data_IF_850174702069
#
_entry.id   IF_850174702069
#
_cell.length_a   1.000
_cell.length_b   1.000
_cell.length_c   1.000
_cell.angle_alpha   90.00
_cell.angle_beta   90.00
_cell.angle_gamma   90.00
#
_symmetry.space_group_name_H-M   'P 1'
#
loop_
_entity.id
_entity.type
_entity.pdbx_description
1 polymer ?
#
# COMPACT_ATOMS: atom_id res chain seq x y z
N UNK A 1 35.68 -66.15 -2.16
CA UNK A 1 34.48 -65.44 -2.12
C UNK A 1 33.93 -64.80 -1.11
N UNK A 2 34.34 -63.47 -1.15
CA UNK A 2 33.98 -62.25 -0.30
C UNK A 2 32.32 -61.99 -0.17
N UNK A 3 31.80 -61.82 0.68
CA UNK A 3 30.50 -61.16 0.24
C UNK A 3 30.44 -60.35 0.37
N UNK A 4 29.02 -59.83 -0.70
CA UNK A 4 28.84 -58.43 -0.91
C UNK A 4 28.33 -57.31 0.19
N UNK A 5 28.80 -56.77 -0.03
CA UNK A 5 28.51 -54.96 1.31
C UNK A 5 26.94 -54.66 1.28
N UNK A 6 25.89 -54.71 2.11
CA UNK A 6 24.72 -54.50 2.02
C UNK A 6 24.10 -53.11 1.65
N UNK A 7 23.30 -52.57 0.37
CA UNK A 7 23.35 -51.37 0.13
C UNK A 7 22.80 -50.31 1.21
N UNK A 8 23.34 -49.05 1.86
CA UNK A 8 22.93 -48.49 3.11
C UNK A 8 22.01 -47.60 2.21
N UNK A 9 20.62 -47.40 3.06
CA UNK A 9 19.75 -46.80 2.99
C UNK A 9 19.81 -45.50 2.84
N UNK A 10 19.75 -44.63 1.76
CA UNK A 10 19.75 -42.90 2.03
C UNK A 10 18.24 -42.53 3.13
N UNK A 11 18.67 -41.84 3.76
CA UNK A 11 17.75 -41.05 4.69
C UNK A 11 16.51 -40.13 3.70
N UNK A 12 15.17 -40.74 3.81
CA UNK A 12 14.16 -40.22 2.98
C UNK A 12 13.61 -39.35 4.28
N UNK A 13 14.57 -37.90 4.38
CA UNK A 13 13.74 -37.17 5.38
C UNK A 13 13.59 -36.32 4.44
N UNK A 14 12.54 -36.20 3.95
CA UNK A 14 11.90 -34.55 3.17
C UNK A 14 11.86 -33.73 4.42
N UNK A 15 12.47 -32.65 3.96
CA UNK A 15 12.63 -31.28 4.76
C UNK A 15 10.81 -30.99 4.59
N UNK A 16 10.67 -31.19 6.39
CA UNK A 16 9.35 -30.46 6.70
C UNK A 16 9.63 -29.20 5.88
N UNK A 17 8.45 -28.03 5.58
CA UNK A 17 8.22 -26.66 5.34
C UNK A 17 8.90 -26.20 7.17
N UNK A 18 9.73 -25.98 7.10
CA UNK A 18 9.93 -24.98 8.56
C UNK A 18 8.89 -23.70 8.56
N UNK A 19 7.92 -23.68 9.58
CA UNK A 19 7.17 -22.70 9.59
C UNK A 19 8.14 -21.84 9.89
N UNK A 20 8.54 -20.72 8.65
CA UNK A 20 8.94 -19.54 8.72
C UNK A 20 8.09 -19.13 9.84
N UNK A 21 8.86 -18.61 11.53
CA UNK A 21 8.34 -17.65 12.21
C UNK A 21 8.01 -16.21 11.49
N UNK A 22 7.03 -15.63 11.87
CA UNK A 22 6.15 -14.59 11.48
C UNK A 22 7.59 -13.98 11.48
N UNK A 23 7.61 -13.43 9.94
CA UNK A 23 8.22 -12.12 9.51
C UNK A 23 8.52 -11.04 10.44
N UNK A 24 8.89 -10.08 11.31
CA UNK A 24 8.97 -9.14 11.75
C UNK A 24 8.70 -7.85 10.68
N UNK A 25 7.44 -7.56 10.47
CA UNK A 25 6.77 -6.59 9.76
C UNK A 25 7.52 -5.50 10.14
N UNK A 26 9.09 -5.10 9.51
CA UNK A 26 10.01 -3.73 9.93
C UNK A 26 9.32 -2.77 8.56
N UNK A 27 7.95 -3.22 8.19
CA UNK A 27 7.63 -2.33 7.25
C UNK A 27 6.60 -1.15 8.41
N UNK A 28 6.55 0.66 7.36
CA UNK A 28 5.68 1.38 7.64
C UNK A 28 4.21 0.86 8.50
N UNK A 29 3.67 1.31 9.32
CA UNK A 29 2.51 0.55 10.14
C UNK A 29 1.43 1.42 8.52
N UNK A 30 0.14 0.79 8.72
CA UNK A 30 -0.79 0.78 8.01
C UNK A 30 -1.23 2.50 8.14
N UNK A 31 -1.20 2.92 9.50
CA UNK A 31 -1.56 4.34 10.22
C UNK A 31 -0.33 5.41 9.61
N UNK A 32 0.80 4.89 9.75
CA UNK A 32 1.63 5.89 8.92
C UNK A 32 1.34 5.46 7.48
N UNK A 33 1.48 4.86 6.81
CA UNK A 33 1.20 5.07 5.32
C UNK A 33 -0.08 5.67 4.94
N UNK A 34 -1.23 5.71 5.68
CA UNK A 34 -2.45 6.19 5.36
C UNK A 34 -1.99 7.75 5.59
N UNK A 35 -1.26 8.27 7.05
CA UNK A 35 -1.04 9.70 7.55
C UNK A 35 -0.40 10.29 6.04
N UNK A 36 0.70 9.51 5.63
CA UNK A 36 1.32 10.04 4.30
C UNK A 36 0.74 10.01 2.91
N UNK A 37 -0.29 9.30 3.15
CA UNK A 37 -1.21 9.26 1.74
C UNK A 37 -1.55 10.54 1.88
N UNK A 38 -2.83 10.54 3.20
CA UNK A 38 -3.77 11.77 3.10
C UNK A 38 -2.82 13.40 3.14
N UNK A 39 -1.52 13.36 3.34
CA UNK A 39 -0.80 14.83 3.35
C UNK A 39 0.04 14.83 1.61
N UNK A 40 -0.45 13.84 1.39
CA UNK A 40 0.30 13.44 -0.52
C UNK A 40 -0.90 14.31 -1.01
N UNK A 41 -2.20 13.87 -0.59
CA UNK A 41 -3.46 14.21 -1.04
C UNK A 41 -4.16 15.57 -0.98
N UNK A 42 -3.47 16.43 0.00
CA UNK A 42 -3.68 17.69 0.49
C UNK A 42 -2.64 18.42 -0.20
N UNK A 43 -1.23 18.45 -0.86
CA UNK A 43 -0.13 18.50 -1.37
C UNK A 43 -0.56 18.77 -2.92
N UNK A 44 -1.36 17.51 -3.01
CA UNK A 44 -1.50 17.31 -4.69
C UNK A 44 -2.62 18.87 -5.11
N UNK A 45 -3.93 18.73 -3.83
CA UNK A 45 -4.99 19.70 -3.96
C UNK A 45 -3.94 21.08 -3.91
N UNK A 46 -3.27 21.37 -3.07
CA UNK A 46 -2.69 22.75 -2.85
C UNK A 46 -1.92 23.40 -4.32
N UNK A 47 -1.26 21.83 -4.93
CA UNK A 47 -0.36 22.34 -6.18
C UNK A 47 -1.39 22.77 -7.03
N UNK A 48 -2.15 21.76 -7.39
CA UNK A 48 -3.47 21.92 -8.26
C UNK A 48 -4.25 23.20 -8.08
N UNK A 49 -4.60 23.76 -7.30
CA UNK A 49 -4.83 24.98 -6.64
C UNK A 49 -3.80 26.38 -7.36
N UNK A 50 -2.86 25.98 -7.00
CA UNK A 50 -1.89 26.72 -7.40
C UNK A 50 -1.66 27.35 -8.59
N UNK A 51 -1.30 26.13 -9.48
CA UNK A 51 -1.36 26.14 -10.72
C UNK A 51 -2.17 26.66 -11.59
N UNK A 52 -3.69 25.82 -10.99
CA UNK A 52 -5.09 26.68 -11.21
C UNK A 52 -4.89 28.81 -11.43
N UNK A 53 -4.39 29.04 -10.06
CA UNK A 53 -4.23 30.17 -9.73
C UNK A 53 -3.25 31.00 -10.97
N UNK A 54 -2.15 30.51 -11.25
CA UNK A 54 -1.08 30.74 -11.69
C UNK A 54 -1.18 31.05 -13.13
N UNK A 55 -2.25 30.06 -13.69
CA UNK A 55 -2.79 30.38 -14.71
C UNK A 55 -3.38 31.21 -15.36
N UNK A 56 -4.57 31.22 -14.41
CA UNK A 56 -5.33 32.72 -14.31
C UNK A 56 -4.40 33.80 -14.28
N UNK A 57 -3.86 34.17 -13.34
CA UNK A 57 -2.84 34.93 -13.44
C UNK A 57 -2.04 35.32 -14.81
N UNK A 58 -2.09 34.47 -15.77
CA UNK A 58 -1.45 35.05 -17.47
C UNK A 58 0.02 34.68 -16.60
N UNK A 59 0.28 33.74 -15.79
CA UNK A 59 1.65 33.07 -15.43
C UNK A 59 2.74 31.93 -16.94
N UNK A 60 3.32 32.03 -17.12
CA UNK A 60 4.28 31.05 -17.88
C UNK A 60 3.60 29.55 -17.34
N UNK A 61 2.80 29.40 -17.34
CA UNK A 61 2.25 27.56 -16.79
C UNK A 61 1.40 27.30 -17.94
N UNK A 62 1.82 25.77 -18.34
CA UNK A 62 0.79 25.11 -19.48
C UNK A 62 0.13 24.62 -18.82
N UNK A 63 -1.29 25.07 -19.71
CA UNK A 63 -2.32 24.45 -19.62
C UNK A 63 -2.83 22.52 -19.08
N UNK A 64 -1.85 22.32 -19.62
CA UNK A 64 -1.36 20.34 -19.64
C UNK A 64 -0.85 20.29 -18.60
N UNK A 65 -0.21 21.26 -17.73
CA UNK A 65 0.21 20.81 -15.95
C UNK A 65 -0.71 21.09 -15.25
N UNK A 66 -1.48 22.19 -15.36
CA UNK A 66 -3.00 22.16 -14.30
C UNK A 66 -3.59 21.42 -14.49
N UNK A 67 -4.35 21.17 -16.12
CA UNK A 67 -5.24 19.65 -16.29
C UNK A 67 -4.47 18.63 -15.39
N UNK A 68 -3.20 18.11 -15.93
CA UNK A 68 -2.84 16.88 -15.05
C UNK A 68 -2.80 16.83 -13.39
N UNK A 69 -2.53 17.68 -12.91
CA UNK A 69 -2.24 18.18 -11.63
C UNK A 69 -3.67 18.04 -11.00
N UNK A 70 -4.85 18.92 -11.56
CA UNK A 70 -6.20 18.68 -10.96
C UNK A 70 -6.71 16.75 -11.28
N UNK A 71 -6.39 16.52 -12.14
CA UNK A 71 -6.73 15.00 -12.44
C UNK A 71 -6.03 13.76 -11.36
N UNK A 72 -4.62 14.44 -11.20
CA UNK A 72 -3.80 13.66 -9.89
C UNK A 72 -4.55 13.72 -8.73
N UNK A 73 -4.78 15.00 -8.50
CA UNK A 73 -5.77 15.76 -7.45
C UNK A 73 -7.28 14.88 -7.18
N UNK A 74 -8.07 14.86 -8.19
CA UNK A 74 -9.20 14.10 -8.44
C UNK A 74 -9.22 12.43 -7.88
N UNK A 75 -8.07 11.69 -8.59
CA UNK A 75 -8.25 10.57 -8.62
C UNK A 75 -8.01 10.30 -7.06
N UNK A 76 -6.62 10.84 -6.39
CA UNK A 76 -6.29 10.73 -5.18
C UNK A 76 -7.47 10.77 -4.54
N UNK A 77 -7.87 11.83 -4.39
CA UNK A 77 -9.06 12.20 -3.52
C UNK A 77 -10.36 11.07 -3.30
N UNK A 78 -10.65 10.72 -4.51
CA UNK A 78 -11.60 9.24 -4.86
C UNK A 78 -10.87 8.26 -4.32
N UNK A 79 -9.94 7.69 -4.45
CA UNK A 79 -9.16 7.03 -3.97
C UNK A 79 -9.60 6.92 -2.00
N UNK A 80 -8.82 8.22 -2.11
CA UNK A 80 -8.72 8.34 0.02
C UNK A 80 -10.74 8.57 0.65
N UNK A 81 -11.58 8.44 -0.63
CA UNK A 81 -12.64 8.25 -0.07
C UNK A 81 -13.17 7.05 -0.23
N UNK A 82 -13.06 6.11 -0.96
CA UNK A 82 -13.17 4.45 -0.62
C UNK A 82 -12.34 4.05 0.45
N UNK A 83 -11.21 4.55 0.76
CA UNK A 83 -10.52 4.19 2.16
C UNK A 83 -11.19 4.55 3.09
N UNK A 84 -11.41 6.54 3.32
CA UNK A 84 -12.26 6.51 4.68
C UNK A 84 -13.96 5.52 4.43
N UNK A 85 -14.29 5.61 3.71
CA UNK A 85 -15.32 3.80 3.45
C UNK A 85 -15.19 3.12 4.32
N UNK A 86 -14.04 2.35 3.66
CA UNK A 86 -13.61 1.26 4.12
C UNK A 86 -13.33 0.81 5.63
N UNK A 87 -12.46 2.11 5.80
CA UNK A 87 -11.64 2.16 7.39
C UNK A 87 -13.37 2.28 8.79
N UNK A 88 -14.33 3.01 8.10
CA UNK A 88 -15.60 2.60 8.51
C UNK A 88 -16.45 1.83 8.68
N UNK A 89 -16.39 0.74 7.70
CA UNK A 89 -17.04 -0.71 7.20
C UNK A 89 -15.88 -1.56 8.44
N UNK A 90 -14.55 -1.18 8.59
CA UNK A 90 -13.82 -2.05 9.53
C UNK A 90 -13.56 -2.08 11.10
N UNK A 91 -14.38 -0.49 11.14
CA UNK A 91 -14.72 -0.22 12.61
C UNK A 91 -16.02 -0.91 12.81
N UNK A 92 -16.98 -0.40 11.98
CA UNK A 92 -18.52 -1.42 12.19
C UNK A 92 -18.24 -3.28 12.16
N UNK A 93 -17.28 -3.57 11.76
CA UNK A 93 -17.36 -5.15 11.66
C UNK A 93 -16.29 -5.41 12.82
N UNK A 94 -15.52 -4.81 13.58
CA UNK A 94 -14.48 -5.01 14.51
C UNK A 94 -16.07 -5.05 16.17
N UNK A 95 -16.60 -4.19 15.82
CA UNK A 95 -17.07 -4.13 16.72
C UNK A 95 -18.39 -4.96 17.25
N UNK A 96 -18.67 -5.99 15.52
CA UNK A 96 -20.14 -7.03 15.52
C UNK A 96 -19.50 -8.14 15.67
N UNK A 97 -18.05 -8.09 16.26
CA UNK A 97 -18.04 -9.94 16.42
C UNK A 97 -17.34 -9.74 18.23
N UNK A 98 -17.44 -8.33 18.80
CA UNK A 98 -17.41 -8.13 20.11
C UNK A 98 -18.41 -8.80 20.92
N UNK A 99 -19.81 -8.86 20.37
CA UNK A 99 -21.01 -9.43 20.94
C UNK A 99 -21.61 -10.95 20.82
#
# INVERSE_FOLDING_TARGET
>A
MAPIPPLQSFPTQLPLPQQTAPAQANGPTFDETLHTFLDSVNDLQKESGSLSERFIKGEAVDLHDVMIAAEKAKTSFQLLMELRNKALDLYREAMRIQV
#
